data_IF_949724214091
#
_entry.id   IF_949724214091
#
_cell.length_a   1.000
_cell.length_b   1.000
_cell.length_c   1.000
_cell.angle_alpha   90.00
_cell.angle_beta   90.00
_cell.angle_gamma   90.00
#
_symmetry.space_group_name_H-M   'P 1'
#
loop_
_entity.id
_entity.type
_entity.pdbx_description
1 polymer ?
#
# COMPACT_ATOMS: atom_id res chain seq x y z
N UNK A 1 8.07 12.15 6.35
CA UNK A 1 8.67 11.26 5.24
C UNK A 1 7.01 11.03 4.47
N UNK A 2 6.17 10.72 5.09
CA UNK A 2 4.87 9.88 4.67
C UNK A 2 4.04 11.05 4.10
N UNK A 3 3.89 12.86 4.57
CA UNK A 3 3.26 13.66 4.26
C UNK A 3 3.76 13.73 2.82
N UNK A 4 5.30 13.26 2.43
CA UNK A 4 5.63 13.61 1.09
C UNK A 4 5.53 12.49 -0.14
N UNK A 5 4.55 11.41 0.10
CA UNK A 5 4.73 10.58 -0.05
C UNK A 5 2.29 10.83 -0.61
N UNK A 6 2.12 11.16 0.47
CA UNK A 6 1.04 11.76 0.37
C UNK A 6 0.64 12.62 -0.88
N UNK A 7 1.29 13.73 -0.64
CA UNK A 7 1.26 15.21 -1.73
C UNK A 7 1.48 14.55 -3.41
N UNK A 8 2.67 13.81 -3.09
CA UNK A 8 2.55 13.01 -5.00
C UNK A 8 1.33 11.94 -5.37
N UNK A 9 1.03 11.25 -4.37
CA UNK A 9 -0.29 10.38 -5.09
C UNK A 9 -1.76 10.82 -4.73
N UNK A 10 -1.69 11.59 -3.80
CA UNK A 10 -3.22 11.78 -3.69
C UNK A 10 -4.27 12.53 -4.80
N UNK A 11 -3.58 13.17 -5.61
CA UNK A 11 -4.33 13.44 -7.05
C UNK A 11 -4.39 12.95 -8.41
N UNK A 12 -3.68 11.95 -7.92
CA UNK A 12 -3.36 10.96 -9.13
C UNK A 12 -4.11 9.48 -9.09
N UNK A 13 -4.48 8.59 -10.31
CA UNK A 13 -4.61 7.43 -9.68
C UNK A 13 -3.13 6.59 -9.60
N UNK A 14 -3.85 5.69 -8.49
CA UNK A 14 -2.34 4.80 -8.07
C UNK A 14 -2.46 3.63 -8.56
N UNK A 15 -1.23 2.24 -8.06
CA UNK A 15 -1.69 1.41 -8.05
C UNK A 15 -0.53 0.83 -6.62
N UNK A 16 -1.48 0.24 -5.83
CA UNK A 16 -0.82 -0.32 -4.73
C UNK A 16 -0.37 -1.79 -4.82
N UNK A 17 0.96 -2.12 -4.11
CA UNK A 17 1.58 -3.21 -4.57
C UNK A 17 1.79 -3.69 -3.12
N UNK A 18 0.75 -5.09 -2.93
CA UNK A 18 1.24 -5.41 -1.20
C UNK A 18 2.16 -6.65 -1.70
N UNK A 19 3.33 -6.63 -0.67
CA UNK A 19 4.37 -7.41 -0.48
C UNK A 19 4.07 -8.41 0.36
N UNK A 20 3.83 -9.56 0.38
CA UNK A 20 3.49 -10.96 1.31
C UNK A 20 5.44 -11.35 1.99
N UNK A 21 5.79 -11.00 3.06
CA UNK A 21 7.53 -11.36 3.30
C UNK A 21 7.16 -12.20 4.94
N UNK A 22 8.06 -13.04 4.83
CA UNK A 22 9.13 -13.55 5.89
C UNK A 22 10.06 -12.90 6.30
N UNK A 23 10.76 -12.32 7.17
CA UNK A 23 11.59 -11.57 7.65
C UNK A 23 13.18 -12.60 7.63
N UNK A 24 14.47 -12.35 7.83
CA UNK A 24 15.18 -13.03 8.28
C UNK A 24 14.62 -13.50 9.74
N UNK A 25 13.88 -13.09 10.58
CA UNK A 25 13.79 -13.17 11.86
C UNK A 25 12.62 -13.76 12.11
N UNK A 26 11.75 -15.02 11.17
CA UNK A 26 10.68 -15.52 11.05
C UNK A 26 9.62 -14.75 11.31
N UNK A 27 9.62 -13.62 11.12
CA UNK A 27 8.36 -12.48 11.27
C UNK A 27 7.71 -12.23 10.25
N UNK A 28 6.01 -12.26 10.21
CA UNK A 28 5.55 -11.83 8.51
C UNK A 28 5.64 -10.31 8.46
N UNK A 29 5.45 -10.05 7.64
CA UNK A 29 5.75 -8.46 7.25
C UNK A 29 4.91 -8.42 5.77
N UNK A 30 4.07 -7.30 6.08
CA UNK A 30 3.22 -7.01 5.25
C UNK A 30 4.05 -5.49 4.57
N UNK A 31 4.36 -5.17 3.15
CA UNK A 31 5.23 -3.94 2.86
C UNK A 31 3.50 -3.32 1.89
N UNK A 32 3.33 -2.57 2.01
CA UNK A 32 2.52 -1.94 1.49
C UNK A 32 3.07 -0.62 0.81
N UNK A 33 3.79 -0.65 -1.09
CA UNK A 33 4.57 0.36 -1.19
C UNK A 33 3.32 0.93 -2.31
N UNK A 34 3.62 2.13 -2.72
CA UNK A 34 1.89 3.04 -3.79
C UNK A 34 2.85 3.61 -5.00
N UNK A 35 2.83 3.80 -5.81
CA UNK A 35 3.31 4.13 -7.34
C UNK A 35 2.08 4.62 -7.91
N UNK A 36 2.10 6.31 -8.47
CA UNK A 36 1.10 7.19 -8.73
C UNK A 36 1.46 6.70 -10.56
N UNK A 37 -0.09 6.35 -11.17
CA UNK A 37 -0.01 6.04 -12.47
C UNK A 37 -0.26 7.26 -13.29
N UNK A 38 0.57 7.90 -13.31
CA UNK A 38 1.13 9.39 -14.33
C UNK A 38 1.62 9.28 -15.33
N UNK A 39 1.49 7.78 -15.87
CA UNK A 39 2.78 7.54 -17.00
C UNK A 39 3.70 7.66 -16.85
N UNK A 40 4.56 8.14 -16.15
CA UNK A 40 6.06 8.86 -15.63
C UNK A 40 6.16 7.33 -15.37
N UNK A 41 7.58 6.25 -15.55
CA UNK A 41 8.23 5.31 -14.80
C UNK A 41 8.82 5.91 -13.21
N UNK A 42 8.24 5.95 -12.41
CA UNK A 42 8.31 6.24 -11.03
C UNK A 42 8.39 4.72 -10.26
N UNK A 43 9.31 4.72 -9.40
CA UNK A 43 9.70 3.55 -8.71
C UNK A 43 8.93 3.58 -7.32
N UNK A 44 8.40 2.26 -7.43
CA UNK A 44 7.56 2.20 -6.30
C UNK A 44 7.78 3.20 -4.73
N UNK A 45 7.21 3.74 -4.22
CA UNK A 45 7.60 4.40 -2.59
C UNK A 45 7.42 3.48 -1.91
N UNK A 46 7.63 3.16 -0.44
CA UNK A 46 7.34 2.22 0.60
C UNK A 46 6.39 3.27 1.45
N UNK A 47 4.83 3.21 1.51
CA UNK A 47 3.93 3.57 2.05
C UNK A 47 3.78 3.31 3.45
N UNK A 48 3.60 2.05 3.86
CA UNK A 48 3.49 1.28 4.92
C UNK A 48 4.22 0.03 5.53
N UNK A 49 4.51 -0.47 6.36
CA UNK A 49 5.49 -1.83 6.87
C UNK A 49 4.33 -2.21 8.26
N UNK A 50 3.84 -3.54 7.68
CA UNK A 50 3.02 -3.89 9.19
C UNK A 50 3.92 -5.27 9.28
N UNK A 51 4.19 -5.01 11.14
CA UNK A 51 4.38 -6.55 11.19
C UNK A 51 2.98 -7.51 11.95
N UNK A 52 3.07 -8.48 11.31
CA UNK A 52 1.83 -9.61 11.86
C UNK A 52 2.27 -10.78 12.02
N UNK A 53 1.30 -10.73 12.74
CA UNK A 53 1.07 -12.25 13.28
C UNK A 53 1.26 -13.45 12.74
N UNK A 54 0.08 -13.17 11.55
CA UNK A 54 0.06 -14.19 10.51
C UNK A 54 -0.73 -13.53 9.31
N UNK A 55 -0.66 -13.77 8.12
CA UNK A 55 -0.79 -12.90 6.95
C UNK A 55 -2.19 -13.80 6.12
N UNK A 56 -3.44 -13.06 6.40
CA UNK A 56 -4.87 -13.49 6.06
C UNK A 56 -5.45 -12.45 5.06
N UNK A 57 -6.45 -12.71 4.76
CA UNK A 57 -7.38 -11.54 3.67
C UNK A 57 -8.26 -10.67 4.74
N UNK A 58 -8.47 -11.08 5.77
CA UNK A 58 -9.01 -9.96 6.63
C UNK A 58 -8.14 -9.11 6.95
N UNK A 59 -6.88 -9.01 7.48
CA UNK A 59 -5.68 -8.21 7.80
C UNK A 59 -5.11 -7.30 6.19
N UNK A 60 -5.24 -8.32 5.16
CA UNK A 60 -4.92 -7.70 3.84
C UNK A 60 -6.03 -6.39 3.64
N UNK A 61 -6.90 -6.87 4.02
CA UNK A 61 -8.23 -6.04 3.83
C UNK A 61 -8.10 -4.61 4.54
N UNK A 62 -8.24 -4.92 5.72
CA UNK A 62 -8.02 -3.93 6.94
C UNK A 62 -7.07 -2.98 6.74
N UNK A 63 -5.71 -3.87 6.30
CA UNK A 63 -4.61 -2.70 5.75
C UNK A 63 -5.15 -1.68 4.32
N UNK A 64 -6.00 -2.42 3.74
CA UNK A 64 -6.36 -1.45 2.58
C UNK A 64 -7.17 -0.58 3.13
N UNK A 65 -8.35 -0.50 3.24
CA UNK A 65 -9.34 0.24 3.77
C UNK A 65 -8.10 1.67 5.08
N UNK A 66 -7.12 1.26 5.90
CA UNK A 66 -6.59 2.09 6.47
C UNK A 66 -5.57 3.05 6.12
N UNK A 67 -5.24 1.85 4.51
CA UNK A 67 -4.53 3.50 3.06
C UNK A 67 -5.57 4.17 2.98
N UNK A 68 -6.27 3.49 2.04
CA UNK A 68 -6.93 4.33 1.43
C UNK A 68 -7.73 5.90 2.17
N UNK A 69 -8.23 5.25 3.69
CA UNK A 69 -8.16 6.42 5.13
C UNK A 69 -7.33 7.91 5.01
N UNK A 70 -5.86 6.67 4.89
CA UNK A 70 -4.80 7.84 5.06
C UNK A 70 -4.70 8.79 3.89
N UNK A 71 -4.83 8.01 3.01
CA UNK A 71 -4.47 9.51 1.83
C UNK A 71 -5.25 10.20 1.40
N UNK A 72 -6.82 9.42 1.34
CA UNK A 72 -8.10 10.02 0.75
C UNK A 72 -9.05 10.74 1.96
N UNK A 73 -8.62 10.47 3.11
CA UNK A 73 -9.48 10.89 4.32
C UNK A 73 -10.59 9.98 4.12
N UNK A 74 -11.91 10.22 4.79
CA UNK A 74 -13.32 9.47 4.57
C UNK A 74 -13.58 9.46 3.50
N UNK A 75 -13.76 9.90 1.93
CA UNK A 75 -13.91 9.10 0.65
C UNK A 75 -12.52 8.15 0.10
N UNK A 76 -13.31 6.95 0.36
CA UNK A 76 -12.74 6.29 -0.48
C UNK A 76 -12.80 6.16 -1.81
N UNK A 77 -12.07 6.58 -2.61
CA UNK A 77 -11.95 6.81 -4.54
C UNK A 77 -11.25 4.75 -4.72
N UNK A 78 -12.31 4.11 -4.85
CA UNK A 78 -11.90 2.71 -5.60
C UNK A 78 -11.58 3.00 -6.57
N UNK A 79 -12.25 4.05 -7.53
CA UNK A 79 -12.00 4.31 -8.96
C UNK A 79 -10.66 4.55 -9.06
N UNK A 80 -9.76 5.17 -8.38
CA UNK A 80 -8.60 5.73 -8.30
C UNK A 80 -7.48 4.67 -7.95
N UNK A 81 -7.63 3.63 -7.51
CA UNK A 81 -7.01 2.34 -6.62
C UNK A 81 -7.09 0.99 -7.38
N UNK A 82 -5.98 0.73 -7.95
CA UNK A 82 -5.69 -0.67 -8.50
C UNK A 82 -4.43 -1.15 -7.28
N UNK A 83 -4.97 -2.70 -7.02
CA UNK A 83 -4.37 -3.55 -6.39
C UNK A 83 -3.39 -4.35 -6.61
N UNK A 84 -2.31 -4.71 -6.66
CA UNK A 84 -1.81 -6.21 -6.63
C UNK A 84 -0.58 -6.65 -5.46
N UNK A 85 -1.10 -7.80 -5.67
CA UNK A 85 -0.39 -8.66 -4.51
C UNK A 85 0.52 -9.33 -5.06
N UNK A 86 1.69 -9.39 -4.54
CA UNK A 86 3.29 -10.05 -4.69
C UNK A 86 2.96 -11.08 -3.78
N UNK A 87 3.02 -12.24 -4.02
CA UNK A 87 3.11 -13.81 -3.44
C UNK A 87 4.89 -13.99 -3.40
N UNK A 88 6.12 -13.63 -2.82
CA UNK A 88 7.07 -14.21 -2.78
C UNK A 88 7.02 -15.72 -2.40
#
# INVERSE_FOLDING_TARGET
MIIKIKSIVADHPVSFIVDEMTDAKQRYVLNILVVPLTGQPLKPMLLKMYELEKTNNSTVMQSKINICGFIWGAEIHYEKSCWMVVLS
#
